data_IF_730414634931
#
_entry.id   IF_730414634931
#
_cell.length_a   1.000
_cell.length_b   1.000
_cell.length_c   1.000
_cell.angle_alpha   90.00
_cell.angle_beta   90.00
_cell.angle_gamma   90.00
#
_symmetry.space_group_name_H-M   'P 1'
#
loop_
_entity.id
_entity.type
_entity.pdbx_description
1 polymer ?
#
# COMPACT_ATOMS: atom_id res chain seq x y z
N UNK A 1 -38.03 11.89 37.99
CA UNK A 1 -37.77 13.02 38.60
C UNK A 1 -36.40 12.83 39.16
N UNK A 2 -35.54 13.60 37.91
CA UNK A 2 -33.96 14.22 38.72
C UNK A 2 -33.74 15.66 38.01
N UNK A 3 -32.53 16.12 38.56
CA UNK A 3 -32.69 17.44 38.83
C UNK A 3 -31.46 17.95 37.93
N UNK A 4 -32.09 19.17 37.12
CA UNK A 4 -31.31 20.22 36.15
C UNK A 4 -30.52 20.96 37.36
N UNK A 5 -29.20 21.00 37.30
CA UNK A 5 -28.20 21.63 37.46
C UNK A 5 -27.70 22.90 36.64
N UNK A 6 -27.56 24.23 36.73
CA UNK A 6 -26.62 24.98 35.57
C UNK A 6 -25.36 25.72 36.44
N UNK A 7 -24.24 25.38 35.92
CA UNK A 7 -23.49 26.26 35.83
C UNK A 7 -22.13 26.22 35.03
N UNK A 8 -21.55 27.08 34.55
CA UNK A 8 -21.38 28.67 34.71
C UNK A 8 -20.11 29.31 33.74
N UNK A 9 -20.53 30.30 33.50
CA UNK A 9 -19.63 31.08 32.11
C UNK A 9 -18.32 31.48 32.78
N UNK A 10 -17.59 31.30 31.78
CA UNK A 10 -16.02 31.79 31.82
C UNK A 10 -15.56 32.02 30.39
N UNK A 11 -16.04 33.45 30.69
CA UNK A 11 -14.78 34.23 29.27
C UNK A 11 -13.69 34.25 29.52
N UNK A 12 -13.11 34.21 28.43
CA UNK A 12 -11.46 34.37 28.81
C UNK A 12 -10.87 34.29 27.73
N UNK A 13 -11.00 35.48 26.94
CA UNK A 13 -9.99 36.20 25.76
C UNK A 13 -8.77 36.63 26.42
N UNK A 14 -7.70 35.76 25.93
CA UNK A 14 -6.27 36.72 25.44
C UNK A 14 -5.72 36.34 24.22
N UNK A 15 -5.46 37.38 23.71
CA UNK A 15 -5.01 37.92 22.51
C UNK A 15 -3.74 37.75 22.80
N UNK A 16 -2.81 37.07 21.69
CA UNK A 16 -0.91 37.70 22.07
C UNK A 16 -0.44 37.09 20.55
N UNK A 17 -1.23 38.43 19.61
CA UNK A 17 -0.22 38.02 18.35
C UNK A 17 1.25 38.68 18.46
N UNK A 18 1.99 38.15 18.12
CA UNK A 18 3.60 38.17 18.28
C UNK A 18 3.83 37.87 16.87
N UNK A 19 3.78 39.27 16.00
CA UNK A 19 4.27 39.27 14.90
C UNK A 19 6.36 39.48 14.92
N UNK A 20 6.57 38.64 14.52
CA UNK A 20 7.91 38.64 14.57
C UNK A 20 8.42 38.76 13.01
N UNK A 21 8.76 39.77 12.23
CA UNK A 21 9.54 40.33 11.27
C UNK A 21 10.71 39.61 11.50
N UNK A 22 11.03 38.69 10.97
CA UNK A 22 12.24 38.52 11.45
C UNK A 22 13.23 38.55 9.89
N UNK A 23 13.81 39.61 9.10
CA UNK A 23 14.32 39.95 7.67
C UNK A 23 15.36 38.57 7.54
N UNK A 24 15.09 37.77 6.39
CA UNK A 24 16.86 37.12 5.92
C UNK A 24 16.97 37.81 4.86
N UNK A 25 18.42 37.75 4.90
CA UNK A 25 19.37 38.19 3.92
C UNK A 25 19.03 37.55 3.04
N UNK A 26 19.30 38.44 1.61
CA UNK A 26 18.99 37.28 0.21
C UNK A 26 19.98 36.27 -0.29
N UNK A 27 19.72 35.06 -0.67
CA UNK A 27 20.09 34.38 -1.67
C UNK A 27 20.21 35.01 -2.93
N UNK A 28 21.49 35.33 -3.31
CA UNK A 28 21.47 35.67 -4.62
C UNK A 28 20.93 33.88 -5.34
N UNK A 29 20.39 33.96 -6.70
CA UNK A 29 20.26 32.92 -7.53
C UNK A 29 21.70 32.45 -8.23
N UNK A 30 21.94 31.28 -8.12
CA UNK A 30 23.21 30.84 -8.48
C UNK A 30 22.38 30.46 -10.04
N UNK A 31 23.13 31.22 -11.00
CA UNK A 31 22.65 30.79 -12.57
C UNK A 31 23.60 29.42 -13.09
N UNK A 32 23.05 28.65 -12.84
CA UNK A 32 23.67 27.22 -13.05
C UNK A 32 23.18 27.21 -14.68
N UNK A 33 24.00 27.38 -15.89
CA UNK A 33 24.15 27.85 -17.08
C UNK A 33 23.54 26.42 -17.71
N UNK A 34 22.41 25.66 -17.69
CA UNK A 34 21.67 24.37 -18.93
C UNK A 34 22.36 24.56 -20.32
N UNK A 35 23.74 24.54 -20.25
CA UNK A 35 23.89 24.08 -22.25
C UNK A 35 22.84 23.33 -22.82
N UNK A 36 22.38 23.86 -24.33
CA UNK A 36 21.48 23.46 -25.05
C UNK A 36 21.51 22.29 -24.88
N UNK A 37 20.90 21.31 -25.40
CA UNK A 37 20.44 19.91 -25.71
C UNK A 37 21.03 19.93 -27.40
N UNK A 38 22.61 18.65 -27.80
CA UNK A 38 22.88 18.61 -28.89
C UNK A 38 21.35 17.70 -29.59
N UNK A 39 21.87 18.25 -30.76
CA UNK A 39 21.09 17.76 -32.19
C UNK A 39 21.96 16.63 -32.13
N UNK A 40 21.21 15.51 -32.42
CA UNK A 40 21.57 13.87 -32.60
C UNK A 40 20.27 14.04 -34.78
N UNK A 41 21.49 13.87 -35.04
CA UNK A 41 20.81 13.39 -36.42
C UNK A 41 20.15 12.22 -36.83
N UNK A 42 18.57 12.22 -37.13
CA UNK A 42 18.03 11.35 -38.28
C UNK A 42 18.04 10.00 -37.64
N UNK A 43 17.29 9.20 -37.10
CA UNK A 43 16.44 7.82 -37.25
C UNK A 43 16.42 7.43 -38.57
N UNK A 44 17.12 6.86 -39.20
CA UNK A 44 17.06 6.22 -40.30
C UNK A 44 15.84 5.19 -40.38
N UNK A 45 14.72 5.22 -41.46
CA UNK A 45 13.78 4.51 -42.22
C UNK A 45 14.19 3.37 -41.83
N UNK A 46 13.91 2.12 -41.17
CA UNK A 46 14.23 0.49 -41.05
C UNK A 46 12.76 0.47 -42.09
N UNK A 47 12.63 -0.16 -43.52
CA UNK A 47 12.12 -0.93 -44.15
C UNK A 47 11.42 -1.91 -43.69
N UNK A 48 9.77 -1.27 -43.72
CA UNK A 48 8.78 -2.58 -43.54
C UNK A 48 8.61 -3.69 -44.55
N UNK A 49 9.53 -4.87 -44.37
CA UNK A 49 9.30 -5.82 -44.91
C UNK A 49 9.80 -7.42 -44.27
N UNK A 50 8.49 -7.85 -43.65
CA UNK A 50 8.68 -9.18 -43.03
C UNK A 50 7.85 -9.97 -43.37
N UNK A 51 7.81 -10.52 -44.09
CA UNK A 51 6.58 -11.77 -45.29
C UNK A 51 6.12 -12.50 -43.58
N UNK A 52 4.45 -12.15 -44.62
CA UNK A 52 3.17 -12.74 -43.73
C UNK A 52 3.58 -14.29 -43.48
N UNK A 53 3.57 -14.96 -42.27
CA UNK A 53 3.13 -16.52 -41.99
C UNK A 53 2.06 -16.41 -41.80
N UNK A 54 1.24 -17.56 -42.86
CA UNK A 54 -0.26 -17.66 -42.39
C UNK A 54 -0.32 -19.00 -41.52
N UNK A 55 -1.23 -19.44 -41.19
CA UNK A 55 -1.68 -20.33 -39.69
C UNK A 55 -1.64 -19.96 -38.08
N UNK A 56 -1.96 -18.94 -37.53
CA UNK A 56 -2.48 -19.75 -36.34
C UNK A 56 -3.23 -20.35 -35.88
N UNK A 57 -2.36 -21.71 -35.81
CA UNK A 57 -3.14 -22.98 -34.81
C UNK A 57 -3.81 -22.57 -33.63
N UNK A 58 -4.93 -22.87 -33.46
CA UNK A 58 -5.75 -23.42 -32.83
C UNK A 58 -4.91 -24.11 -31.78
N UNK A 59 -5.25 -23.06 -30.44
CA UNK A 59 -4.10 -23.20 -28.87
C UNK A 59 -5.70 -23.93 -28.20
N UNK A 60 -5.96 -25.03 -28.31
CA UNK A 60 -6.19 -26.40 -27.10
C UNK A 60 -5.29 -26.59 -25.92
N UNK A 61 -5.91 -25.93 -25.46
CA UNK A 61 -5.23 -26.70 -23.16
C UNK A 61 -4.02 -25.41 -22.58
N UNK A 62 -5.14 -24.87 -22.30
CA UNK A 62 -4.73 -24.18 -20.95
C UNK A 62 -4.79 -25.08 -19.95
N UNK A 63 -4.25 -26.37 -19.70
CA UNK A 63 -3.90 -27.11 -18.69
C UNK A 63 -2.41 -27.69 -18.59
N UNK A 64 -1.39 -26.08 -18.48
CA UNK A 64 -0.31 -26.47 -18.20
C UNK A 64 -0.07 -26.48 -16.60
N UNK A 65 0.14 -27.90 -16.30
CA UNK A 65 0.54 -28.54 -15.17
C UNK A 65 1.09 -27.20 -13.72
N UNK A 66 0.28 -27.37 -12.79
CA UNK A 66 0.82 -27.09 -11.57
C UNK A 66 2.38 -27.98 -11.31
N UNK A 67 3.63 -27.19 -11.81
CA UNK A 67 4.91 -27.53 -11.07
C UNK A 67 5.00 -27.30 -10.05
N UNK A 68 4.57 -28.22 -9.09
CA UNK A 68 4.24 -28.13 -7.35
C UNK A 68 6.24 -28.00 -6.99
N UNK A 69 6.24 -26.83 -6.81
CA UNK A 69 7.60 -26.32 -6.01
C UNK A 69 7.70 -26.96 -4.76
N UNK A 70 8.26 -28.20 -4.48
CA UNK A 70 7.86 -29.08 -2.95
C UNK A 70 8.84 -27.61 -2.18
N UNK A 71 8.20 -26.59 -1.63
CA UNK A 71 8.99 -25.85 -0.87
C UNK A 71 8.45 -24.17 -1.23
N UNK A 72 7.70 -23.78 -2.33
CA UNK A 72 6.88 -22.62 -2.30
C UNK A 72 5.68 -22.12 -1.91
N UNK A 73 5.94 -20.62 -1.25
CA UNK A 73 4.61 -20.39 -0.27
C UNK A 73 3.44 -20.73 -0.51
N UNK A 74 2.78 -21.26 0.24
CA UNK A 74 1.57 -21.59 0.29
C UNK A 74 0.53 -20.25 -0.39
N UNK A 75 -0.21 -20.06 -1.54
CA UNK A 75 -0.57 -19.00 -1.89
C UNK A 75 -1.64 -19.42 -2.39
N UNK A 76 -3.06 -18.76 -2.50
CA UNK A 76 -4.89 -19.25 -2.93
C UNK A 76 -4.39 -18.67 -4.81
N UNK A 77 -4.33 -19.23 -5.54
CA UNK A 77 -4.69 -19.19 -6.91
C UNK A 77 -6.21 -18.74 -7.48
N UNK A 78 -6.78 -18.19 -7.97
CA UNK A 78 -8.05 -17.91 -8.73
C UNK A 78 -8.23 -16.45 -9.45
N UNK A 79 -9.75 -16.29 -10.03
CA UNK A 79 -9.97 -15.20 -10.19
C UNK A 79 -10.11 -13.88 -9.20
N UNK A 80 -9.41 -12.64 -9.79
CA UNK A 80 -9.00 -11.55 -9.34
C UNK A 80 -10.31 -11.00 -8.20
N UNK A 81 -11.39 -10.86 -8.97
CA UNK A 81 -12.71 -10.75 -7.97
C UNK A 81 -13.22 -11.84 -6.81
N UNK A 82 -12.75 -12.62 -6.83
CA UNK A 82 -12.73 -13.22 -5.47
C UNK A 82 -11.53 -13.40 -4.80
N UNK A 83 -10.88 -13.98 -5.21
CA UNK A 83 -9.15 -13.50 -4.44
C UNK A 83 -9.07 -12.59 -3.88
N UNK A 84 -9.71 -11.03 -4.50
CA UNK A 84 -9.42 -9.63 -4.17
C UNK A 84 -7.77 -9.22 -4.19
N UNK A 85 -7.04 -10.36 -5.10
CA UNK A 85 -6.08 -9.17 -5.37
C UNK A 85 -5.49 -9.39 -7.02
N UNK A 86 -4.94 -8.21 -7.53
CA UNK A 86 -5.06 -7.97 -8.96
C UNK A 86 -4.82 -8.81 -9.77
N UNK A 87 -3.81 -9.36 -9.19
CA UNK A 87 -2.77 -10.24 -10.10
C UNK A 87 -3.25 -11.93 -10.19
N UNK A 88 -4.51 -12.13 -9.58
CA UNK A 88 -4.96 -13.49 -9.27
C UNK A 88 -4.86 -14.50 -8.13
N UNK A 89 -3.17 -13.89 -7.69
CA UNK A 89 -2.64 -14.83 -6.21
C UNK A 89 -2.82 -14.36 -4.50
N UNK A 90 -3.23 -14.92 -3.54
CA UNK A 90 -3.20 -14.14 -2.49
C UNK A 90 -2.49 -14.84 -1.57
N UNK A 91 -1.75 -14.41 -0.76
CA UNK A 91 -0.92 -14.32 0.00
C UNK A 91 -1.13 -14.64 1.72
N UNK A 92 -2.26 -13.75 1.59
CA UNK A 92 -2.47 -13.55 3.12
C UNK A 92 -3.88 -13.54 3.61
N UNK A 93 -4.91 -14.17 4.76
CA UNK A 93 -6.27 -15.01 4.46
C UNK A 93 -6.49 -15.81 3.70
N UNK A 94 -5.89 -17.03 3.41
CA UNK A 94 -6.04 -18.34 2.15
C UNK A 94 -7.54 -19.02 2.19
N UNK A 95 -8.19 -18.27 2.80
CA UNK A 95 -9.29 -19.15 3.28
C UNK A 95 -10.34 -18.30 3.10
N UNK A 96 -10.48 -18.49 1.75
CA UNK A 96 -12.24 -17.39 0.80
C UNK A 96 -13.46 -18.32 1.49
N UNK A 97 -13.83 -18.91 2.12
CA UNK A 97 -15.01 -19.94 2.94
C UNK A 97 -15.90 -18.99 3.33
N UNK A 98 -16.96 -18.81 3.15
CA UNK A 98 -17.94 -17.95 3.71
C UNK A 98 -17.50 -18.26 5.44
N UNK A 99 -17.66 -16.96 6.08
CA UNK A 99 -17.42 -16.86 7.37
C UNK A 99 -16.09 -17.12 8.13
N UNK A 100 -14.81 -17.07 7.07
CA UNK A 100 -13.35 -16.98 7.51
C UNK A 100 -13.23 -15.93 6.69
N UNK A 101 -12.87 -15.38 5.88
CA UNK A 101 -12.05 -14.50 5.12
C UNK A 101 -12.30 -14.27 3.84
N UNK A 102 -13.93 -14.12 3.38
CA UNK A 102 -14.11 -13.94 1.94
C UNK A 102 -13.91 -12.35 1.58
N UNK A 103 -14.04 -11.77 2.51
CA UNK A 103 -13.92 -9.99 2.17
C UNK A 103 -12.43 -9.29 2.41
N UNK A 104 -11.84 -9.89 3.17
CA UNK A 104 -10.13 -9.62 2.97
C UNK A 104 -8.77 -10.59 2.44
N UNK A 105 -8.04 -10.18 2.07
CA UNK A 105 -6.93 -10.80 1.51
C UNK A 105 -5.58 -9.67 2.01
N UNK A 106 -4.47 -10.74 2.04
CA UNK A 106 -3.14 -10.11 2.03
C UNK A 106 -2.71 -10.30 0.52
N UNK A 107 -2.41 -8.93 0.03
CA UNK A 107 -1.86 -9.20 -1.80
C UNK A 107 -0.58 -8.63 -1.64
N UNK A 108 0.43 -9.79 -2.14
CA UNK A 108 1.98 -9.05 -2.24
C UNK A 108 2.06 -8.60 -3.74
N UNK A 109 3.37 -7.99 -3.72
CA UNK A 109 4.07 -7.19 -4.46
C UNK A 109 4.27 -5.83 -4.38
N UNK A 110 5.18 -5.48 -5.66
CA UNK A 110 5.79 -3.96 -4.99
C UNK A 110 4.74 -2.65 -6.09
N UNK A 111 5.23 -1.79 -5.72
CA UNK A 111 4.51 -0.74 -6.07
C UNK A 111 5.64 1.04 -6.08
N UNK A 112 5.83 1.95 -7.31
CA UNK A 112 6.33 2.83 -7.12
C UNK A 112 5.69 4.24 -6.55
N UNK A 113 4.20 4.40 -6.63
CA UNK A 113 3.79 5.52 -6.36
C UNK A 113 4.06 5.76 -4.99
N UNK A 114 4.30 6.82 -4.34
CA UNK A 114 4.36 6.62 -2.85
C UNK A 114 2.92 7.05 -2.00
N UNK A 115 3.25 6.99 -0.98
CA UNK A 115 2.08 6.77 0.11
C UNK A 115 1.24 5.57 0.22
N UNK A 116 0.18 5.59 1.64
CA UNK A 116 -0.43 4.51 1.82
C UNK A 116 -1.95 5.91 2.48
N UNK A 117 -1.85 6.60 2.26
CA UNK A 117 -2.88 7.74 3.22
C UNK A 117 -4.03 7.47 2.27
N UNK A 118 -5.10 7.66 2.70
CA UNK A 118 -6.85 7.83 1.80
C UNK A 118 -6.47 7.87 0.34
N UNK A 119 -6.40 8.89 -0.28
CA UNK A 119 -6.37 9.41 -1.62
C UNK A 119 -5.35 8.44 -2.22
N UNK A 120 -4.04 8.26 -1.92
CA UNK A 120 -2.83 7.86 -2.58
C UNK A 120 -2.89 6.26 -2.31
N UNK A 121 -3.14 5.71 -1.61
CA UNK A 121 -2.99 4.56 -0.73
C UNK A 121 -4.53 3.61 -1.44
N UNK A 122 -5.51 4.62 -2.23
CA UNK A 122 -7.06 4.16 -3.03
C UNK A 122 -7.05 4.16 -4.48
N UNK A 123 -6.18 5.10 -4.65
CA UNK A 123 -6.28 4.72 -6.44
C UNK A 123 -5.19 4.11 -7.11
N UNK A 124 -5.96 3.75 -8.07
CA UNK A 124 -5.30 2.76 -8.66
C UNK A 124 -4.67 3.76 -10.47
N UNK A 125 -3.67 3.24 -9.83
CA UNK A 125 -2.67 4.15 -10.74
C UNK A 125 -2.54 3.77 -12.61
N UNK A 126 -2.07 2.47 -12.19
CA UNK A 126 -1.62 1.62 -13.72
C UNK A 126 -2.78 0.43 -14.23
N UNK A 127 -3.65 0.52 -13.67
CA UNK A 127 -5.21 -0.28 -14.08
C UNK A 127 -4.76 -1.77 -13.05
N UNK A 128 -3.99 -1.60 -12.65
CA UNK A 128 -4.50 -2.61 -11.23
C UNK A 128 -3.33 -4.08 -11.80
N UNK A 129 -2.56 -3.33 -12.55
CA UNK A 129 -1.11 -4.98 -13.33
C UNK A 129 0.08 -4.81 -12.28
N UNK A 130 -0.38 -4.46 -10.76
CA UNK A 130 0.41 -4.65 -9.96
C UNK A 130 0.34 -6.19 -9.39
N UNK A 131 1.59 -7.15 -8.67
CA UNK A 131 1.23 -8.10 -7.87
C UNK A 131 2.28 -9.30 -8.29
N UNK A 132 3.06 -9.51 -7.04
CA UNK A 132 4.17 -10.31 -6.88
C UNK A 132 4.03 -11.83 -7.60
N UNK A 133 3.05 -12.13 -8.14
CA UNK A 133 2.99 -12.99 -9.81
C UNK A 133 2.23 -12.62 -10.90
N UNK A 134 2.48 -11.23 -10.86
CA UNK A 134 1.95 -10.93 -12.06
C UNK A 134 2.90 -10.25 -13.52
N UNK A 135 2.81 -9.76 -14.53
CA UNK A 135 3.91 -9.00 -15.07
C UNK A 135 4.46 -8.08 -14.94
N UNK A 136 3.95 -6.80 -13.65
CA UNK A 136 4.91 -6.09 -13.35
C UNK A 136 4.96 -6.07 -11.84
N UNK A 137 5.44 -7.44 -11.25
CA UNK A 137 5.67 -7.51 -10.01
C UNK A 137 6.48 -6.02 -8.58
N UNK A 138 7.24 -5.26 -9.46
CA UNK A 138 7.95 -4.54 -9.05
C UNK A 138 6.77 -3.64 -8.99
N UNK A 139 5.39 -3.36 -9.59
CA UNK A 139 4.53 -2.20 -9.48
C UNK A 139 5.48 -1.06 -10.02
N UNK A 140 5.96 -1.11 -11.40
CA UNK A 140 6.64 0.18 -12.14
C UNK A 140 5.00 1.09 -12.52
N UNK A 141 5.65 2.44 -11.77
CA UNK A 141 4.40 3.46 -11.78
C UNK A 141 2.85 3.01 -11.31
N UNK A 142 2.81 2.17 -10.47
CA UNK A 142 1.71 1.67 -10.11
C UNK A 142 1.37 2.18 -8.20
N UNK A 143 0.61 2.34 -8.20
CA UNK A 143 0.35 2.63 -6.59
C UNK A 143 -0.29 1.68 -6.13
N UNK A 144 -0.31 1.55 -4.38
CA UNK A 144 -0.24 0.60 -3.68
C UNK A 144 -1.40 -0.18 -3.77
N UNK A 145 -2.88 0.31 -4.32
CA UNK A 145 -4.24 0.36 -4.64
C UNK A 145 -4.21 -0.66 -5.84
N UNK A 146 -3.18 -0.35 -7.01
CA UNK A 146 -3.16 -2.02 -8.08
C UNK A 146 -2.44 -3.43 -7.53
N UNK A 147 -2.34 -3.54 -6.21
CA UNK A 147 -2.57 -4.39 -5.61
C UNK A 147 -3.77 -5.19 -5.45
N UNK A 148 -4.68 -4.39 -5.24
CA UNK A 148 -6.25 -4.76 -5.32
C UNK A 148 -7.42 -5.13 -6.45
N UNK A 149 -8.08 -6.32 -6.49
CA UNK A 149 -8.53 -6.57 -7.48
C UNK A 149 -9.80 -5.16 -7.71
N UNK A 150 -10.47 -5.55 -8.83
CA UNK A 150 -11.70 -4.55 -9.37
C UNK A 150 -12.79 -4.71 -8.38
N UNK A 151 -13.64 -3.98 -7.45
CA UNK A 151 -14.48 -4.41 -6.29
C UNK A 151 -13.60 -4.17 -5.24
N UNK A 152 -12.13 -4.30 -4.68
CA UNK A 152 -11.27 -4.47 -4.04
C UNK A 152 -10.47 -2.89 -3.87
N UNK A 153 -10.39 -2.25 -2.47
CA UNK A 153 -9.51 -1.55 -2.17
C UNK A 153 -8.75 -1.68 -0.75
N UNK A 154 -7.63 -1.01 -0.69
CA UNK A 154 -6.68 -0.99 0.24
C UNK A 154 -7.26 -0.86 1.37
N UNK A 155 -7.90 -1.76 2.58
CA UNK A 155 -8.33 -1.30 3.65
C UNK A 155 -7.77 -0.42 4.32
N UNK A 156 -9.27 0.60 5.00
CA UNK A 156 -9.13 1.59 5.40
C UNK A 156 -8.08 1.96 6.83
N UNK A 157 -7.97 1.06 7.83
CA UNK A 157 -7.82 1.05 8.83
C UNK A 157 -8.49 -0.12 9.89
N UNK A 158 -8.23 -0.33 11.20
CA UNK A 158 -8.38 -1.89 12.04
C UNK A 158 -9.73 -1.76 12.04
N UNK A 159 -10.51 -0.73 12.03
CA UNK A 159 -12.44 -0.95 12.34
C UNK A 159 -12.67 -1.47 10.65
N UNK A 160 -12.25 -1.71 9.61
CA UNK A 160 -12.16 -2.36 8.20
C UNK A 160 -11.61 -4.00 8.08
N UNK A 161 -10.82 -3.79 8.68
CA UNK A 161 -10.12 -5.12 8.78
C UNK A 161 -10.78 -5.93 9.92
N UNK A 162 -11.15 -5.41 11.26
CA UNK A 162 -11.89 -6.16 12.11
C UNK A 162 -13.34 -6.43 11.59
N UNK A 163 -14.05 -5.52 10.46
CA UNK A 163 -15.42 -6.03 10.15
C UNK A 163 -15.12 -7.53 8.91
N UNK A 164 -14.13 -7.15 8.17
CA UNK A 164 -13.96 -8.49 7.04
C UNK A 164 -13.21 -9.30 8.12
N UNK A 165 -12.30 -9.30 8.94
CA UNK A 165 -11.61 -10.69 9.45
C UNK A 165 -12.13 -10.87 11.26
N UNK A 166 -13.00 -11.98 11.21
CA UNK A 166 -13.56 -11.95 12.49
C UNK A 166 -12.52 -12.46 13.35
N UNK A 167 -11.18 -12.46 12.90
CA UNK A 167 -10.49 -13.05 14.01
C UNK A 167 -8.97 -11.84 13.53
N UNK A 168 -9.48 -10.74 13.28
CA UNK A 168 -7.69 -10.34 13.25
C UNK A 168 -6.93 -10.07 12.01
N UNK A 169 -5.67 -10.04 12.82
CA UNK A 169 -4.62 -10.75 11.91
C UNK A 169 -3.83 -11.49 12.08
N UNK A 170 -4.53 -12.48 12.80
CA UNK A 170 -4.12 -13.83 12.59
C UNK A 170 -3.96 -15.12 12.01
N UNK A 171 -4.95 -14.96 10.93
CA UNK A 171 -4.34 -15.74 9.51
C UNK A 171 -3.78 -14.41 8.08
N UNK A 172 -3.44 -13.42 8.63
CA UNK A 172 -2.52 -12.47 7.69
C UNK A 172 -0.98 -13.72 7.11
N UNK A 173 -0.67 -13.95 7.65
CA UNK A 173 0.51 -14.86 7.19
C UNK A 173 0.87 -15.93 7.50
N UNK A 174 0.65 -16.45 6.50
CA UNK A 174 1.14 -18.38 6.87
C UNK A 174 2.25 -18.32 7.67
N UNK A 175 1.94 -19.29 9.06
CA UNK A 175 2.78 -20.31 9.56
C UNK A 175 4.17 -20.39 8.82
N UNK A 176 5.28 -20.02 9.73
CA UNK A 176 6.97 -20.12 9.13
C UNK A 176 7.08 -18.69 8.26
N UNK A 177 6.20 -17.99 7.56
CA UNK A 177 6.30 -17.18 6.80
C UNK A 177 6.97 -15.65 7.22
N UNK A 178 7.63 -15.21 6.55
CA UNK A 178 7.83 -13.41 7.25
C UNK A 178 6.92 -12.29 6.13
N UNK A 179 6.19 -11.74 6.59
CA UNK A 179 5.66 -10.59 5.64
C UNK A 179 4.86 -9.80 6.45
N UNK A 180 4.12 -8.45 5.90
CA UNK A 180 3.77 -7.66 6.38
C UNK A 180 2.73 -7.47 5.13
N UNK A 181 1.50 -7.07 6.06
CA UNK A 181 0.46 -6.39 4.64
C UNK A 181 -0.47 -4.82 5.28
N UNK A 182 -0.28 -4.16 4.56
CA UNK A 182 -0.06 -2.45 5.22
C UNK A 182 -1.73 -2.33 5.19
N UNK A 183 -2.29 -1.40 5.69
CA UNK A 183 -3.66 -0.73 5.36
C UNK A 183 -3.37 0.54 5.30
N UNK A 184 -4.40 1.07 4.58
CA UNK A 184 -4.37 3.03 3.98
C UNK A 184 -4.54 3.90 5.01
N UNK A 185 -3.34 3.73 6.13
CA UNK A 185 -3.42 4.44 7.36
C UNK A 185 -2.31 4.08 8.41
N UNK A 186 -1.89 4.78 9.32
CA UNK A 186 -0.70 4.85 9.81
C UNK A 186 -0.83 5.48 10.94
N UNK A 187 0.14 6.19 11.82
CA UNK A 187 0.57 6.88 12.99
C UNK A 187 0.48 8.54 12.70
N UNK A 188 0.18 8.70 14.06
CA UNK A 188 0.11 10.40 14.55
C UNK A 188 2.08 10.72 14.38
N UNK A 189 2.26 11.80 14.31
CA UNK A 189 2.96 12.36 14.79
C UNK A 189 4.16 11.76 15.78
N UNK A 190 3.34 11.59 17.52
CA UNK A 190 3.35 10.80 18.44
C UNK A 190 3.11 9.04 18.75
N UNK A 191 3.39 8.70 17.39
CA UNK A 191 3.15 7.04 16.90
C UNK A 191 1.71 6.68 17.45
N UNK A 192 0.84 7.84 17.43
CA UNK A 192 -0.59 7.01 17.99
C UNK A 192 -1.33 6.69 16.83
N UNK A 193 -2.22 5.42 17.38
CA UNK A 193 -3.14 5.02 16.22
C UNK A 193 -4.20 5.98 15.35
N UNK A 194 -4.23 6.58 13.93
CA UNK A 194 -4.81 7.49 13.95
C UNK A 194 -5.10 7.17 12.31
N UNK A 195 -6.25 7.48 11.86
CA UNK A 195 -6.69 6.95 10.83
C UNK A 195 -7.07 8.18 9.78
N UNK A 196 -7.37 8.32 8.17
CA UNK A 196 -7.50 9.64 8.15
C UNK A 196 -6.54 10.92 7.55
N UNK A 197 -6.90 11.95 7.55
CA UNK A 197 -5.49 12.81 6.73
C UNK A 197 -4.54 13.63 8.20
N UNK A 198 -4.83 12.64 9.09
CA UNK A 198 -3.67 13.15 10.23
C UNK A 198 -3.24 12.12 10.05
N UNK A 199 -2.93 10.73 9.62
CA UNK A 199 -1.99 10.04 9.57
C UNK A 199 -0.65 10.25 8.78
N UNK A 200 0.00 10.26 9.66
CA UNK A 200 1.21 11.12 8.79
C UNK A 200 2.96 9.81 9.08
N UNK A 201 2.49 9.53 10.31
CA UNK A 201 4.00 8.53 10.62
C UNK A 201 3.85 7.49 10.51
N UNK A 202 4.66 5.87 10.81
CA UNK A 202 4.09 4.50 11.14
C UNK A 202 3.34 3.99 9.73
N UNK A 203 4.01 3.18 9.14
CA UNK A 203 3.32 2.16 8.24
C UNK A 203 2.78 1.33 9.10
N UNK A 204 1.25 0.57 9.45
CA UNK A 204 0.48 0.21 10.31
C UNK A 204 -0.06 -0.75 9.24
N UNK A 205 0.05 -2.37 10.07
CA UNK A 205 -0.81 -3.48 9.00
C UNK A 205 -0.83 -4.68 9.86
N UNK A 206 -0.96 -5.84 9.25
CA UNK A 206 -0.92 -7.12 9.67
C UNK A 206 0.27 -7.91 9.55
N UNK A 207 0.67 -8.92 10.41
CA UNK A 207 1.97 -9.87 10.39
C UNK A 207 2.97 -10.25 10.69
N UNK A 208 3.71 -10.68 10.67
CA UNK A 208 5.14 -11.07 11.46
C UNK A 208 6.47 -10.07 11.66
N UNK A 209 6.45 -9.37 10.16
CA UNK A 209 7.39 -8.36 9.97
C UNK A 209 7.22 -6.57 10.42
N UNK A 210 7.73 -6.12 11.23
CA UNK A 210 8.14 -4.97 12.22
C UNK A 210 7.87 -4.89 13.48
N UNK A 211 7.82 -3.99 14.43
CA UNK A 211 7.26 -4.00 15.86
C UNK A 211 6.17 -4.31 16.29
N UNK A 212 5.87 -4.88 17.31
CA UNK A 212 4.41 -5.20 17.93
C UNK A 212 3.91 -3.42 17.65
N UNK A 213 2.33 -3.71 18.00
CA UNK A 213 1.18 -2.85 17.77
C UNK A 213 0.80 -2.59 18.99
N UNK A 214 0.33 -1.33 19.55
CA UNK A 214 0.06 -1.20 20.68
C UNK A 214 -1.70 -0.96 20.48
N UNK A 215 -2.15 -1.77 22.14
CA UNK A 215 -3.57 -2.18 21.90
C UNK A 215 -4.23 -1.04 21.29
N UNK A 216 -4.11 -0.14 20.99
CA UNK A 216 -4.95 1.15 20.54
C UNK A 216 -5.54 0.66 19.00
N UNK A 217 -4.36 0.00 18.82
CA UNK A 217 -4.44 -0.36 17.00
C UNK A 217 -5.33 -1.83 16.52
N UNK A 218 -6.01 -2.09 17.67
CA UNK A 218 -6.75 -3.32 17.39
C UNK A 218 -7.82 -3.44 16.43
N UNK A 219 -7.66 -4.62 15.38
CA UNK A 219 -7.00 -5.54 15.37
C UNK A 219 -5.48 -5.68 14.46
N UNK A 220 -5.05 -4.41 14.29
CA UNK A 220 -3.94 -3.97 13.56
C UNK A 220 -2.88 -5.07 14.69
N UNK A 221 -1.96 -5.42 14.46
CA UNK A 221 -0.45 -5.98 15.39
C UNK A 221 0.93 -5.89 14.86
N UNK A 222 0.84 -5.35 13.72
CA UNK A 222 1.91 -4.62 13.58
C UNK A 222 2.60 -3.36 12.89
N UNK A 223 3.92 -2.86 12.94
CA UNK A 223 3.96 -1.56 12.45
C UNK A 223 5.04 -1.48 12.06
N UNK A 224 5.62 -0.41 11.21
CA UNK A 224 7.16 -0.46 10.48
C UNK A 224 7.06 1.27 10.88
N UNK A 225 8.52 1.34 11.15
CA UNK A 225 8.99 2.71 11.54
C UNK A 225 10.24 2.68 10.47
N UNK A 226 10.36 3.87 10.24
CA UNK A 226 11.99 3.93 9.82
C UNK A 226 12.61 2.87 9.21
N UNK A 227 13.11 2.52 11.01
CA UNK A 227 14.22 1.67 11.20
C UNK A 227 13.42 0.04 10.56
N UNK A 228 12.44 -0.07 11.14
CA UNK A 228 11.86 -1.72 10.27
C UNK A 228 12.12 -1.71 8.71
N UNK A 229 12.22 -0.57 8.22
CA UNK A 229 11.78 -0.58 6.81
C UNK A 229 13.16 -0.21 6.29
N UNK A 230 14.15 0.18 6.98
CA UNK A 230 15.59 -0.25 6.55
C UNK A 230 15.91 -1.74 6.62
N UNK A 231 15.91 -2.29 7.65
CA UNK A 231 15.73 -3.56 7.80
C UNK A 231 15.18 -4.90 7.15
N UNK A 232 14.60 -4.18 6.25
CA UNK A 232 14.34 -5.05 4.96
C UNK A 232 14.96 -5.12 4.10
N UNK A 233 15.86 -4.27 3.70
CA UNK A 233 17.19 -4.42 2.79
C UNK A 233 16.83 -3.64 1.25
N UNK A 234 15.16 -2.50 1.90
CA UNK A 234 14.91 -1.70 0.63
C UNK A 234 14.03 -2.33 -0.18
N UNK A 235 13.40 -3.59 0.84
CA UNK A 235 11.66 -4.05 0.20
C UNK A 235 10.63 -3.11 0.32
N UNK A 236 11.04 -2.43 1.55
CA UNK A 236 10.09 -1.53 2.29
C UNK A 236 10.69 -0.46 2.46
N UNK A 237 10.55 1.23 1.88
CA UNK A 237 10.72 2.04 1.76
C UNK A 237 9.97 3.41 2.45
N UNK A 238 10.49 3.84 3.50
CA UNK A 238 9.61 4.54 4.24
C UNK A 238 10.25 6.10 4.30
N UNK A 239 10.95 6.66 3.25
CA UNK A 239 11.81 7.17 3.00
C UNK A 239 13.05 7.35 3.50
N UNK A 240 13.64 8.73 3.86
CA UNK A 240 14.97 9.17 4.66
C UNK A 240 15.07 9.38 6.43
N UNK A 241 16.53 9.81 7.00
CA UNK A 241 16.08 10.28 8.15
C UNK A 241 14.95 11.31 8.47
N UNK A 242 14.56 12.29 7.33
CA UNK A 242 14.24 13.11 7.51
C UNK A 242 12.52 13.12 7.62
N UNK A 243 12.09 12.22 7.02
CA UNK A 243 10.88 11.50 6.44
C UNK A 243 10.12 10.48 7.42
N UNK A 244 11.06 10.46 9.37
CA UNK A 244 10.80 9.58 10.12
C UNK A 244 9.64 9.89 11.10
N UNK A 245 9.10 10.89 10.62
CA UNK A 245 7.13 11.17 10.94
C UNK A 245 6.47 11.57 10.19
N UNK A 246 6.63 10.72 8.82
CA UNK A 246 5.97 10.91 7.67
C UNK A 246 5.99 9.88 6.59
N UNK A 247 6.16 8.57 7.49
CA UNK A 247 6.50 6.95 6.55
C UNK A 247 5.42 6.80 5.55
N UNK A 248 4.18 6.80 6.02
CA UNK A 248 3.17 6.62 5.85
C UNK A 248 2.41 6.82 4.60
N UNK A 249 3.20 8.79 3.84
CA UNK A 249 3.29 9.43 3.24
C UNK A 249 3.88 9.26 2.24
N UNK A 250 5.08 8.48 2.19
CA UNK A 250 6.42 8.41 1.63
C UNK A 250 6.78 7.05 0.88
N UNK A 251 5.99 5.91 1.90
CA UNK A 251 5.92 4.79 1.64
C UNK A 251 5.71 4.13 0.31
N UNK A 252 6.89 3.29 0.01
CA UNK A 252 6.54 2.77 -1.53
C UNK A 252 7.66 1.31 -1.15
N UNK A 253 7.43 0.23 -2.37
CA UNK A 253 7.55 -0.79 -2.01
C UNK A 253 8.50 -1.39 -3.50
N UNK A 254 9.69 -1.31 -3.51
CA UNK A 254 9.76 -1.58 -5.57
C UNK A 254 10.19 -2.94 -5.40
N UNK A 255 10.06 -4.20 -4.43
CA UNK A 255 10.50 -5.41 -4.61
C UNK A 255 8.90 -6.08 -4.44
N UNK A 256 8.72 -7.03 -4.65
CA UNK A 256 7.64 -7.97 -4.30
C UNK A 256 7.54 -8.65 -3.03
N UNK A 257 8.69 -8.70 -2.47
CA UNK A 257 9.05 -10.08 -1.20
C UNK A 257 8.31 -9.16 0.11
N UNK A 258 8.23 -9.84 0.91
CA UNK A 258 8.09 -9.32 2.61
C UNK A 258 6.79 -8.98 2.59
N UNK A 259 5.57 -9.16 1.70
CA UNK A 259 3.98 -8.86 2.00
C UNK A 259 3.49 -8.14 0.76
N UNK A 260 2.77 -6.74 1.45
CA UNK A 260 2.31 -5.79 0.29
C UNK A 260 1.26 -5.00 0.94
N UNK A 261 -0.11 -5.20 0.72
CA UNK A 261 -0.92 -4.67 1.44
C UNK A 261 -2.71 -5.63 2.06
N UNK A 262 -3.16 -5.20 2.57
CA UNK A 262 -4.49 -5.77 2.72
C UNK A 262 -5.73 -5.35 2.00
N UNK A 263 -6.26 -5.81 1.00
CA UNK A 263 -7.16 -5.44 0.01
C UNK A 263 -8.57 -6.28 0.79
N UNK A 264 -9.46 -5.00 1.01
CA UNK A 264 -11.02 -4.97 1.56
C UNK A 264 -11.76 -5.44 0.38
N UNK A 265 -12.80 -6.20 0.40
CA UNK A 265 -13.92 -5.76 -0.64
C UNK A 265 -14.94 -4.44 -0.31
N UNK A 266 -14.94 -3.98 -1.42
CA UNK A 266 -16.16 -2.81 -1.39
C UNK A 266 -17.34 -3.26 -0.71
N UNK A 267 -17.65 -2.19 0.17
CA UNK A 267 -19.26 -2.55 0.19
C UNK A 267 -20.24 -2.20 -0.95
N UNK A 268 -21.40 -2.76 -1.16
CA UNK A 268 -22.25 -2.44 -2.05
C UNK A 268 -22.39 -0.83 -2.83
N UNK A 269 -22.39 -0.53 -1.60
CA UNK A 269 -23.07 0.88 -1.20
C UNK A 269 -21.59 2.46 -1.76
N UNK A 270 -20.77 1.73 -1.94
CA UNK A 270 -19.60 2.26 -1.74
C UNK A 270 -19.02 2.81 -3.68
N UNK A 271 -20.28 2.53 -4.31
CA UNK A 271 -19.62 3.13 -5.73
C UNK A 271 -20.37 4.34 -6.43
#
# INVERSE_FOLDING_TARGET
MMVVGPHGRALGQLLAAVALVGGLPGCEPLEAGLEAPGVVPDAAVLDASAPRTPDAARIDGAADAARREVGGPVVLSGLPAVVGCADGTREGFLDVTPGTWPDIGGCAGGWQVPGLTYTAGRQSVCGRRAGNTSTNPQGLGCGAADLCAPGWHVCLGPREVERRSPSGCEAAVPPGTRAFFAVAGGGSVGGDCVFGPSAHNDVRGCGTLGQPEADGCFPLDRRLEFYDCLATAGVWDCGGPTSHVTEVLTVWKPRPELGGVLCCRNEPDDG
#
